data_IF_468396098476
#
_entry.id   IF_468396098476
#
_cell.length_a   1.000
_cell.length_b   1.000
_cell.length_c   1.000
_cell.angle_alpha   90.00
_cell.angle_beta   90.00
_cell.angle_gamma   90.00
#
_symmetry.space_group_name_H-M   'P 1'
#
loop_
_entity.id
_entity.type
_entity.pdbx_description
1 polymer ?
#
# COMPACT_ATOMS: atom_id res chain seq x y z
N UNK A 1 -8.02 14.93 19.33
CA UNK A 1 -8.28 13.63 19.10
C UNK A 1 -7.58 12.78 17.90
N UNK A 2 -6.80 13.09 16.72
CA UNK A 2 -6.15 12.77 16.04
C UNK A 2 -5.41 11.65 16.85
N UNK A 3 -4.38 12.10 18.28
CA UNK A 3 -3.89 10.89 19.05
C UNK A 3 -4.09 9.67 19.62
N UNK A 4 -5.71 9.80 19.63
CA UNK A 4 -6.61 8.93 20.33
C UNK A 4 -6.88 7.75 19.39
N UNK A 5 -7.26 8.32 17.54
CA UNK A 5 -7.49 7.20 16.68
C UNK A 5 -6.29 6.44 16.45
N UNK A 6 -5.22 7.55 16.29
CA UNK A 6 -3.74 6.42 15.76
C UNK A 6 -3.33 5.54 17.32
N UNK A 7 -3.66 5.75 18.37
CA UNK A 7 -3.41 5.18 19.66
C UNK A 7 -4.11 3.56 19.15
N UNK A 8 -5.68 3.64 18.37
CA UNK A 8 -5.82 2.28 18.51
C UNK A 8 -5.81 1.74 17.02
N UNK A 9 -6.00 2.64 16.04
CA UNK A 9 -5.88 1.60 14.46
C UNK A 9 -4.39 1.55 14.33
N UNK A 10 -3.53 2.02 14.85
CA UNK A 10 -1.83 1.57 14.66
C UNK A 10 -1.45 -0.14 15.50
N UNK A 11 -1.41 -0.25 16.26
CA UNK A 11 -1.42 -1.59 16.43
C UNK A 11 -1.79 -2.72 16.31
N UNK A 12 -3.65 -2.50 15.91
CA UNK A 12 -4.42 -3.73 14.76
C UNK A 12 -3.99 -3.44 13.66
N UNK A 13 -3.58 -2.38 13.03
CA UNK A 13 -3.22 -2.55 11.77
C UNK A 13 -1.91 -2.73 11.51
N UNK A 14 -1.28 -2.91 12.39
CA UNK A 14 0.56 -3.11 12.58
C UNK A 14 0.92 -4.72 12.56
N UNK A 15 -0.20 -5.12 13.30
CA UNK A 15 0.18 -6.70 13.65
C UNK A 15 -0.85 -7.41 12.50
N UNK A 16 -1.97 -6.63 11.99
CA UNK A 16 -2.35 -7.67 11.19
C UNK A 16 -1.61 -7.83 9.80
N UNK A 17 -1.34 -6.25 9.66
CA UNK A 17 -1.00 -6.16 8.11
C UNK A 17 1.01 -5.53 7.61
N UNK A 18 1.10 -5.58 8.83
CA UNK A 18 3.32 -5.17 8.87
C UNK A 18 2.83 -3.50 8.16
N UNK A 19 2.17 -2.62 8.22
CA UNK A 19 1.78 -1.37 8.11
C UNK A 19 2.85 -0.27 8.33
N UNK A 20 3.30 -0.22 7.56
CA UNK A 20 4.78 1.13 7.40
C UNK A 20 4.26 2.37 6.92
N UNK A 21 2.83 3.24 7.78
CA UNK A 21 2.73 3.94 8.12
C UNK A 21 2.79 5.20 7.13
N UNK A 22 2.68 5.42 5.84
CA UNK A 22 2.73 5.82 4.61
C UNK A 22 1.65 7.00 4.20
N UNK A 23 0.89 6.87 5.42
CA UNK A 23 -0.26 8.16 5.92
C UNK A 23 -1.43 7.70 4.31
N UNK A 24 -1.28 6.98 3.23
CA UNK A 24 -2.24 6.77 2.48
C UNK A 24 -2.55 5.32 1.99
N UNK A 25 -3.62 4.75 2.49
CA UNK A 25 -3.90 3.03 2.40
C UNK A 25 -4.10 2.96 1.64
N UNK A 26 -3.84 2.02 0.67
CA UNK A 26 -4.57 1.19 -0.27
C UNK A 26 -4.37 -0.39 -0.58
N UNK A 27 -4.98 -0.85 0.89
CA UNK A 27 -4.54 -2.33 0.82
C UNK A 27 -5.69 -3.17 0.38
N UNK A 28 -7.20 -2.17 -0.39
CA UNK A 28 -7.94 -2.67 -1.06
C UNK A 28 -7.81 -2.73 -2.23
N UNK A 29 -6.46 -2.16 -3.11
CA UNK A 29 -6.04 -2.38 -4.28
C UNK A 29 -4.97 -3.30 -4.87
N UNK A 30 -4.07 -3.49 -3.31
CA UNK A 30 -2.68 -4.69 -3.46
C UNK A 30 -3.31 -5.86 -2.30
N UNK A 31 -4.52 -6.57 -2.61
CA UNK A 31 -4.68 -7.25 -2.33
C UNK A 31 -4.43 -7.68 -0.66
N UNK A 32 -4.98 -6.90 -0.08
CA UNK A 32 -4.34 -6.39 1.58
C UNK A 32 -3.18 -6.71 1.81
N UNK A 33 -2.40 -6.92 1.05
CA UNK A 33 -0.59 -6.43 1.56
C UNK A 33 -0.15 -5.09 1.53
N UNK A 34 0.40 -4.69 2.17
CA UNK A 34 0.66 -3.28 2.45
C UNK A 34 1.62 -3.20 1.34
N UNK A 35 2.25 -2.07 0.21
CA UNK A 35 3.53 -2.44 -1.45
C UNK A 35 4.57 -1.55 -0.25
N UNK A 36 4.06 -0.99 1.07
CA UNK A 36 5.35 -0.11 1.58
C UNK A 36 6.26 -1.21 2.26
N UNK A 37 5.71 -2.33 2.68
CA UNK A 37 6.95 -3.32 3.29
C UNK A 37 8.13 -4.04 2.04
N UNK A 38 8.09 -3.05 0.84
CA UNK A 38 8.67 -3.57 -0.34
C UNK A 38 10.11 -2.60 0.23
N UNK A 39 11.66 -3.08 0.68
CA UNK A 39 12.64 -2.00 0.56
C UNK A 39 12.89 -1.16 -0.43
N UNK A 40 12.12 -1.34 -1.57
CA UNK A 40 12.59 -0.20 -2.36
C UNK A 40 10.76 0.48 -2.55
N UNK A 41 10.47 0.83 -1.72
CA UNK A 41 9.19 1.86 -1.47
C UNK A 41 8.35 1.71 -2.81
N UNK A 42 8.34 0.78 -3.30
CA UNK A 42 6.95 0.77 -5.10
C UNK A 42 5.93 1.11 -4.62
N UNK A 43 4.99 1.71 -4.45
CA UNK A 43 3.50 1.56 -4.83
C UNK A 43 2.42 0.98 -6.22
N UNK A 44 3.90 0.72 -7.06
CA UNK A 44 2.42 0.25 -8.10
C UNK A 44 3.90 -0.70 -9.01
N UNK A 45 3.08 -2.02 -8.26
CA UNK A 45 3.66 -3.07 -9.00
C UNK A 45 4.88 -3.76 -8.47
N UNK A 46 5.46 -4.62 -9.05
CA UNK A 46 6.41 -5.74 -8.56
C UNK A 46 7.84 -4.75 -9.17
N UNK A 47 9.38 -4.88 -8.78
CA UNK A 47 10.10 -4.29 -9.63
C UNK A 47 10.61 -4.99 -10.02
N UNK A 48 10.65 -6.20 -10.80
CA UNK A 48 11.23 -6.88 -11.68
C UNK A 48 11.96 -8.34 -10.69
N UNK A 49 12.81 -7.57 -9.73
CA UNK A 49 14.11 -8.69 -8.65
C UNK A 49 13.08 -9.49 -8.25
N UNK A 50 11.53 -10.47 -8.44
CA UNK A 50 11.15 -11.37 -7.98
C UNK A 50 12.32 -12.43 -8.18
N UNK A 51 12.94 -13.63 -7.15
CA UNK A 51 13.25 -14.66 -7.62
C UNK A 51 12.31 -15.65 -7.71
N UNK A 52 12.92 -16.65 -8.24
CA UNK A 52 11.75 -18.37 -8.69
C UNK A 52 11.58 -18.65 -8.06
N UNK A 53 11.89 -18.31 -6.48
CA UNK A 53 10.81 -19.10 -5.47
C UNK A 53 9.94 -17.88 -5.15
N UNK A 54 9.36 -17.13 -5.55
CA UNK A 54 8.76 -15.65 -5.29
C UNK A 54 9.63 -14.78 -3.91
N UNK A 55 10.45 -15.01 -3.42
CA UNK A 55 11.04 -14.36 -2.67
C UNK A 55 11.72 -12.78 -3.13
N UNK A 56 11.51 -11.93 -2.25
CA UNK A 56 12.07 -10.52 -2.54
C UNK A 56 13.95 -10.31 -3.09
N UNK A 57 14.31 -9.68 -4.03
CA UNK A 57 16.20 -10.13 -4.23
C UNK A 57 16.88 -9.28 -3.11
N UNK A 58 16.06 -8.60 -2.35
CA UNK A 58 17.08 -7.70 -1.42
C UNK A 58 17.06 -8.46 -0.41
N UNK A 59 15.73 -9.12 0.15
CA UNK A 59 15.64 -10.25 1.18
C UNK A 59 15.28 -11.21 0.85
N UNK A 60 16.42 -12.33 0.30
CA UNK A 60 16.29 -13.50 0.10
C UNK A 60 14.96 -14.89 0.93
N UNK A 61 15.23 -14.33 2.07
CA UNK A 61 14.38 -14.94 3.34
C UNK A 61 13.01 -14.74 3.17
N UNK A 62 12.71 -13.66 3.05
CA UNK A 62 11.43 -12.71 2.59
C UNK A 62 10.61 -12.80 1.23
N UNK A 63 9.32 -13.65 1.19
CA UNK A 63 8.54 -13.68 0.33
C UNK A 63 8.03 -12.26 0.06
N UNK A 64 8.05 -11.99 -1.06
CA UNK A 64 7.96 -10.60 -2.44
C UNK A 64 6.78 -10.31 -1.83
N UNK A 65 6.17 -9.10 -1.19
CA UNK A 65 5.15 -8.24 -0.97
C UNK A 65 4.28 -7.63 -1.96
N UNK A 66 4.74 -8.21 -3.10
CA UNK A 66 3.74 -8.08 -4.38
C UNK A 66 3.19 -9.55 -5.11
N UNK A 67 4.32 -10.38 -4.76
CA UNK A 67 3.37 -11.52 -4.96
C UNK A 67 2.60 -12.24 -3.94
N UNK A 68 2.54 -11.50 -2.75
CA UNK A 68 1.39 -11.62 -1.89
C UNK A 68 0.29 -10.95 -2.12
N UNK A 69 0.50 -9.85 -2.64
CA UNK A 69 -0.71 -8.63 -3.37
C UNK A 69 -1.24 -9.48 -4.55
N UNK A 70 -0.61 -9.79 -5.06
CA UNK A 70 -1.09 -10.68 -6.58
C UNK A 70 -1.90 -11.49 -6.09
N UNK A 71 -1.91 -12.64 -5.22
CA UNK A 71 -2.20 -13.63 -4.63
C UNK A 71 -3.28 -13.70 -3.82
N UNK A 72 -3.15 -12.44 -2.37
CA UNK A 72 -4.10 -11.71 -2.51
C UNK A 72 -5.27 -11.48 -2.79
N UNK A 73 -5.20 -10.64 -3.93
CA UNK A 73 -5.95 -10.01 -4.99
C UNK A 73 -6.67 -11.08 -5.77
N UNK A 74 -6.50 -12.01 -5.68
CA UNK A 74 -7.39 -13.37 -6.51
C UNK A 74 -7.92 -13.81 -5.04
N UNK A 75 -8.03 -13.85 -3.93
CA UNK A 75 -8.77 -14.38 -3.03
C UNK A 75 -10.06 -13.43 -2.86
N UNK A 76 -9.85 -11.90 -3.16
CA UNK A 76 -10.71 -11.17 -2.60
C UNK A 76 -12.57 -11.28 -3.42
N UNK A 77 -13.02 -11.11 -2.87
CA UNK A 77 -14.49 -11.41 -3.36
C UNK A 77 -15.06 -9.83 -4.11
N UNK A 78 -14.72 -9.06 -3.97
CA UNK A 78 -14.32 -7.60 -4.55
C UNK A 78 -13.24 -6.97 -4.58
N UNK A 79 -13.05 -5.95 -5.64
CA UNK A 79 -11.81 -4.95 -5.99
C UNK A 79 -10.55 -5.86 -6.26
N UNK A 80 -10.77 -7.38 -6.97
CA UNK A 80 -10.04 -8.30 -7.32
C UNK A 80 -8.85 -7.54 -8.87
N UNK A 81 -9.81 -6.92 -9.43
CA UNK A 81 -8.81 -5.84 -10.51
C UNK A 81 -8.49 -4.90 -10.22
N UNK A 82 -8.28 -4.71 -9.04
CA UNK A 82 -7.91 -2.87 -8.35
C UNK A 82 -6.29 -3.25 -8.53
N UNK A 83 -6.10 -4.59 -8.52
CA UNK A 83 -3.92 -4.55 -8.28
C UNK A 83 -3.85 -4.11 -9.34
N UNK A 84 -4.43 -3.47 -10.64
CA UNK A 84 -4.04 -2.89 -12.10
C UNK A 84 -4.33 -1.54 -12.19
N UNK A 85 -5.08 -1.31 -11.30
CA UNK A 85 -5.11 0.35 -11.11
C UNK A 85 -4.06 1.13 -10.81
N UNK A 86 -3.11 1.84 -11.67
CA UNK A 86 -2.43 2.51 -11.01
C UNK A 86 -2.64 3.88 -10.13
N UNK A 87 -2.17 3.62 -8.96
CA UNK A 87 -2.07 4.79 -7.90
C UNK A 87 -1.50 5.72 -8.04
N UNK A 88 -2.00 6.49 -6.84
CA UNK A 88 -1.22 7.94 -7.12
C UNK A 88 0.29 8.04 -6.38
N UNK A 89 1.41 8.30 -6.78
CA UNK A 89 2.57 8.49 -6.02
C UNK A 89 2.28 8.58 -4.56
N UNK A 90 3.18 8.45 -3.68
CA UNK A 90 2.88 8.21 -2.24
C UNK A 90 3.24 10.37 -2.01
N UNK A 91 2.76 10.90 -1.04
CA UNK A 91 3.09 11.64 -0.74
C UNK A 91 3.98 11.88 1.00
N UNK A 92 5.49 11.64 0.98
CA UNK A 92 6.00 11.35 1.89
C UNK A 92 5.63 12.23 3.01
N UNK A 93 4.99 13.66 2.74
CA UNK A 93 4.95 14.35 4.08
C UNK A 93 3.91 13.93 4.78
N UNK A 94 2.89 13.26 4.38
CA UNK A 94 2.14 12.44 5.28
C UNK A 94 2.61 11.20 6.02
N UNK A 95 3.73 10.64 5.51
CA UNK A 95 4.58 9.51 6.77
C UNK A 95 4.47 9.42 7.79
N UNK A 96 3.84 8.95 8.65
CA UNK A 96 3.52 8.09 10.19
C UNK A 96 2.55 9.32 10.41
N UNK A 97 1.98 10.05 9.81
CA UNK A 97 0.18 10.57 10.44
C UNK A 97 -1.26 9.56 9.94
N UNK A 98 -2.02 9.63 10.88
CA UNK A 98 -3.26 8.28 10.26
C UNK A 98 -3.21 8.30 8.78
N UNK A 99 -3.91 7.08 8.40
CA UNK A 99 -4.32 7.10 7.25
C UNK A 99 -5.91 7.80 7.35
N UNK A 100 -6.54 7.33 8.18
CA UNK A 100 -8.17 7.85 8.12
C UNK A 100 -8.52 9.09 8.41
N UNK A 101 -7.70 9.84 8.94
CA UNK A 101 -7.49 11.07 9.40
C UNK A 101 -7.13 11.72 8.15
N UNK A 102 -6.21 11.14 7.22
CA UNK A 102 -5.70 12.27 5.64
C UNK A 102 -6.90 11.53 4.87
N UNK A 103 -7.89 10.46 5.04
CA UNK A 103 -9.03 10.13 4.29
C UNK A 103 -10.10 11.05 4.35
N UNK A 104 -10.49 11.27 5.80
CA UNK A 104 -11.59 12.11 5.74
C UNK A 104 -11.21 13.95 5.88
N UNK A 105 -10.11 14.32 5.54
CA UNK A 105 -9.47 15.33 5.37
C UNK A 105 -8.99 15.49 4.07
N UNK A 106 -9.05 14.28 3.32
CA UNK A 106 -8.99 14.34 1.71
C UNK A 106 -7.78 15.00 1.32
N UNK A 107 -6.89 15.27 2.56
CA UNK A 107 -5.37 15.28 2.73
C UNK A 107 -4.75 13.66 1.46
N UNK A 108 -4.98 12.44 1.73
CA UNK A 108 -4.51 11.50 0.87
C UNK A 108 -4.70 12.03 -0.74
N UNK A 109 -6.23 12.33 -0.88
CA UNK A 109 -6.52 12.91 -2.38
C UNK A 109 -5.42 13.66 -3.45
N UNK A 110 -4.76 14.21 -2.54
CA UNK A 110 -4.19 14.97 -3.49
C UNK A 110 -2.94 14.74 -4.14
N UNK A 111 -3.07 14.55 -5.76
CA UNK A 111 -2.58 14.06 -6.68
C UNK A 111 -1.05 15.18 -7.05
N UNK A 112 0.31 14.82 -7.18
CA UNK A 112 1.15 15.96 -7.76
C UNK A 112 0.71 16.75 -9.03
N UNK A 113 1.41 17.47 -8.78
CA UNK A 113 1.35 18.71 -10.45
C UNK A 113 1.78 17.70 -11.75
N UNK A 114 0.97 17.31 -12.78
CA UNK A 114 1.17 16.66 -13.92
C UNK A 114 0.63 14.94 -13.39
N UNK A 115 0.09 14.90 -12.62
CA UNK A 115 -0.18 13.14 -12.40
C UNK A 115 -1.90 13.67 -12.91
N UNK A 116 -1.80 12.58 -13.91
CA UNK A 116 -3.08 12.47 -14.74
C UNK A 116 -3.59 11.08 -14.30
N UNK A 117 -5.22 10.93 -13.77
CA UNK A 117 -5.51 9.75 -13.56
C UNK A 117 -6.44 8.98 -15.15
N UNK A 118 -5.26 7.89 -14.99
CA UNK A 118 -5.43 7.24 -16.25
C UNK A 118 -6.61 6.49 -16.18
N UNK A 119 -7.45 6.03 -17.41
CA UNK A 119 -8.94 5.76 -16.80
C UNK A 119 -9.17 4.68 -16.29
N UNK A 120 -9.55 4.01 -15.06
CA UNK A 120 -9.35 2.60 -14.47
C UNK A 120 -8.65 3.43 -12.68
N UNK A 121 -8.29 4.52 -12.63
CA UNK A 121 -8.04 4.74 -11.27
C UNK A 121 -8.91 5.44 -10.73
#
# INVERSE_FOLDING_TARGET
MERLVVAVEKPLKEAVWDCRMCGQCILHSTGLSCPMRCPKNLRNGPCGGVRANGNCEVYPDKRCVWVEAWEGSRRLPVFRDHIEHLQKPVDWQLQGTSSWINLVSARDGVAPKGWEAHAGS
#
